data_IF_050730479193
#
_entry.id   IF_050730479193
#
_cell.length_a   1.000
_cell.length_b   1.000
_cell.length_c   1.000
_cell.angle_alpha   90.00
_cell.angle_beta   90.00
_cell.angle_gamma   90.00
#
_symmetry.space_group_name_H-M   'P 1'
#
loop_
_entity.id
_entity.type
_entity.pdbx_description
1 polymer ?
#
# COMPACT_ATOMS: atom_id res chain seq x y z
N UNK A 1 1.74 13.34 14.19
CA UNK A 1 1.04 12.83 13.51
C UNK A 1 -0.62 12.88 13.17
N UNK A 2 -1.67 13.34 12.57
CA UNK A 2 -2.95 13.54 12.88
C UNK A 2 -3.92 12.36 13.47
N UNK A 3 -4.87 12.63 13.90
CA UNK A 3 -5.22 11.53 14.24
C UNK A 3 -5.67 10.40 13.26
N UNK A 4 -6.11 10.96 11.99
CA UNK A 4 -6.63 10.10 10.95
C UNK A 4 -4.96 9.41 10.29
N UNK A 5 -4.20 9.81 10.69
CA UNK A 5 -3.18 9.39 9.87
C UNK A 5 -2.88 7.57 11.33
N UNK A 6 -3.51 7.73 12.13
CA UNK A 6 -3.14 7.50 13.37
C UNK A 6 -4.12 5.94 13.27
N UNK A 7 -5.07 6.36 12.92
CA UNK A 7 -5.98 5.20 12.79
C UNK A 7 -5.81 4.27 10.82
N UNK A 8 -5.15 4.81 10.19
CA UNK A 8 -5.08 4.07 9.01
C UNK A 8 -3.73 3.38 9.30
N UNK A 9 -2.40 3.61 10.45
CA UNK A 9 -1.72 3.19 10.95
C UNK A 9 -1.94 2.00 11.90
N UNK A 10 -3.03 2.14 12.70
CA UNK A 10 -3.87 1.02 13.53
C UNK A 10 -4.29 -0.22 12.57
N UNK A 11 -4.68 0.35 11.46
CA UNK A 11 -5.13 -0.57 10.53
C UNK A 11 -4.64 -1.38 9.95
N UNK A 12 -3.60 -0.97 9.48
CA UNK A 12 -2.52 -1.47 8.81
C UNK A 12 -2.06 -2.80 9.76
N UNK A 13 -1.32 -2.27 10.85
CA UNK A 13 -1.01 -2.80 12.20
C UNK A 13 -2.01 -4.31 12.58
N UNK A 14 -3.46 -4.00 12.70
CA UNK A 14 -4.08 -5.49 12.54
C UNK A 14 -4.24 -6.44 11.69
N UNK A 15 -3.55 -5.98 10.36
CA UNK A 15 -3.58 -6.82 9.23
C UNK A 15 -2.01 -7.54 9.22
N UNK A 16 -0.78 -6.89 9.94
CA UNK A 16 0.41 -7.34 9.56
C UNK A 16 0.50 -8.87 9.53
N UNK A 17 -0.50 -9.54 10.74
CA UNK A 17 -0.34 -10.70 10.79
C UNK A 17 -1.39 -11.75 9.68
N UNK A 18 -1.54 -11.08 9.15
CA UNK A 18 -2.33 -12.35 8.02
C UNK A 18 -1.56 -12.32 6.44
N UNK A 19 -1.48 -10.48 6.54
CA UNK A 19 0.04 -10.32 5.80
C UNK A 19 1.20 -10.96 5.98
N UNK A 20 2.12 -11.01 6.66
CA UNK A 20 3.26 -11.75 7.31
C UNK A 20 3.18 -13.11 6.66
N UNK A 21 1.99 -13.95 6.91
CA UNK A 21 1.51 -15.37 6.45
C UNK A 21 1.34 -15.62 5.06
N UNK A 22 1.15 -14.60 4.39
CA UNK A 22 0.65 -15.24 2.74
C UNK A 22 2.51 -15.38 1.91
N UNK A 23 2.34 -15.58 0.81
CA UNK A 23 3.03 -16.11 0.14
C UNK A 23 4.17 -15.30 -0.11
N UNK A 24 4.23 -14.39 -1.10
CA UNK A 24 5.19 -13.00 -1.03
C UNK A 24 5.94 -12.61 0.39
N UNK A 25 5.34 -12.85 1.12
CA UNK A 25 5.88 -11.96 2.37
C UNK A 25 6.81 -13.23 3.25
N UNK A 26 6.20 -14.76 3.00
CA UNK A 26 7.03 -15.86 2.97
C UNK A 26 8.37 -16.03 2.17
N UNK A 27 8.14 -15.53 0.96
CA UNK A 27 9.16 -15.84 0.08
C UNK A 27 9.80 -14.45 0.47
N UNK A 28 9.54 -13.23 0.55
CA UNK A 28 10.36 -12.49 1.20
C UNK A 28 10.83 -11.84 2.21
N UNK A 29 10.84 -12.96 3.13
CA UNK A 29 10.69 -13.35 4.86
C UNK A 29 12.20 -12.03 5.07
N UNK A 30 12.76 -12.10 4.29
CA UNK A 30 14.41 -10.84 4.89
C UNK A 30 13.91 -9.53 4.40
N UNK A 31 13.24 -8.95 3.59
CA UNK A 31 12.35 -8.23 3.65
C UNK A 31 11.41 -7.52 4.68
N UNK A 32 11.11 -7.88 5.32
CA UNK A 32 9.91 -8.00 5.82
C UNK A 32 9.87 -6.59 7.20
N UNK A 33 11.14 -6.34 7.76
CA UNK A 33 11.85 -5.62 8.60
C UNK A 33 11.78 -4.37 8.17
N UNK A 34 12.54 -4.60 6.82
CA UNK A 34 12.44 -2.89 6.28
C UNK A 34 11.17 -2.55 5.69
N UNK A 35 10.28 -3.63 4.89
CA UNK A 35 9.06 -2.84 5.32
C UNK A 35 7.64 -2.21 5.99
N UNK A 36 7.84 -2.91 7.32
CA UNK A 36 7.40 -2.54 8.50
C UNK A 36 7.85 -1.18 8.82
N UNK A 37 9.15 -1.01 8.86
CA UNK A 37 9.73 -0.17 8.78
C UNK A 37 9.50 1.43 7.55
N UNK A 38 9.66 1.03 6.97
CA UNK A 38 8.95 2.28 5.30
C UNK A 38 7.06 2.09 5.99
N UNK A 39 6.72 1.27 6.29
CA UNK A 39 5.09 1.22 6.20
C UNK A 39 4.23 2.45 7.66
N UNK A 40 5.33 2.23 8.58
CA UNK A 40 4.77 3.06 9.76
C UNK A 40 5.26 4.43 9.49
N UNK A 41 5.93 4.87 8.31
CA UNK A 41 6.36 6.28 8.00
C UNK A 41 5.47 6.22 6.86
N UNK A 42 5.32 6.01 5.86
CA UNK A 42 4.80 5.85 4.04
C UNK A 42 3.49 5.74 4.28
N UNK A 43 2.81 3.96 4.81
CA UNK A 43 1.73 3.46 4.84
C UNK A 43 0.92 4.46 4.88
N UNK A 44 0.79 5.29 5.84
CA UNK A 44 -0.97 6.31 6.05
C UNK A 44 -0.77 7.36 4.61
N UNK A 45 0.34 8.02 4.51
CA UNK A 45 0.50 8.92 3.18
C UNK A 45 0.71 8.55 1.93
N UNK A 46 0.66 7.23 1.88
CA UNK A 46 0.15 6.53 0.75
C UNK A 46 -1.12 6.37 0.43
N UNK A 47 -1.47 5.60 0.97
CA UNK A 47 -3.18 5.23 1.47
C UNK A 47 -3.97 6.75 1.04
N UNK A 48 -3.67 7.70 1.71
CA UNK A 48 -4.22 9.07 1.80
C UNK A 48 -3.60 9.93 -0.02
N UNK A 49 -2.64 9.59 -0.07
CA UNK A 49 -1.87 10.11 -1.89
C UNK A 49 -2.99 8.91 -2.59
N UNK A 50 -3.50 7.57 -1.86
CA UNK A 50 -4.30 6.70 -3.29
C UNK A 50 -5.85 7.24 -3.26
N UNK A 51 -6.12 7.43 -2.34
CA UNK A 51 -7.74 8.24 -1.89
C UNK A 51 -7.76 9.88 -2.92
N UNK A 52 -6.59 10.92 -2.76
CA UNK A 52 -6.50 11.73 -3.83
C UNK A 52 -6.16 11.61 -5.23
N UNK A 53 -5.54 10.41 -5.52
CA UNK A 53 -5.64 10.20 -7.14
C UNK A 53 -7.38 9.72 -7.49
N UNK A 54 -7.99 8.80 -6.54
CA UNK A 54 -9.24 8.33 -6.89
C UNK A 54 -10.34 9.40 -6.94
N UNK A 55 -9.83 10.73 -6.27
CA UNK A 55 -11.16 11.91 -6.40
C UNK A 55 -10.35 12.60 -7.39
N UNK A 56 -9.76 12.97 -7.46
CA UNK A 56 -9.04 13.22 -9.00
C UNK A 56 -9.34 13.04 -9.71
N UNK A 57 -9.67 10.99 -10.08
CA UNK A 57 -10.28 10.81 -11.57
C UNK A 57 -12.13 10.55 -11.31
N UNK A 58 -12.46 11.54 -10.04
CA UNK A 58 -14.19 11.58 -10.23
C UNK A 58 -14.86 10.34 -8.85
N UNK A 59 -14.05 9.74 -8.05
CA UNK A 59 -14.91 8.99 -6.95
C UNK A 59 -15.46 10.06 -6.00
N UNK A 60 -16.62 10.35 -5.50
CA UNK A 60 -16.98 11.57 -4.74
C UNK A 60 -16.55 11.06 -3.58
N UNK A 61 -16.59 10.02 -3.24
CA UNK A 61 -16.31 9.31 -1.51
C UNK A 61 -14.61 10.22 -1.60
N UNK A 62 -13.84 9.71 -2.16
CA UNK A 62 -12.73 10.08 -2.12
C UNK A 62 -12.22 11.43 -1.73
N UNK A 63 -13.41 12.16 -2.18
CA UNK A 63 -13.04 13.49 -3.11
C UNK A 63 -13.88 14.39 -1.55
N UNK A 64 -15.11 13.84 -0.91
CA UNK A 64 -15.59 14.47 0.22
C UNK A 64 -15.36 13.82 1.49
N UNK A 65 -14.49 12.34 1.58
CA UNK A 65 -14.31 11.78 2.93
C UNK A 65 -12.75 10.82 2.38
N UNK A 66 -11.76 11.42 2.17
CA UNK A 66 -10.71 10.98 2.07
C UNK A 66 -9.66 9.98 2.75
N UNK A 67 -9.82 10.12 4.09
CA UNK A 67 -9.73 9.37 5.19
C UNK A 67 -10.55 8.12 5.55
N UNK A 68 -12.15 8.24 4.99
CA UNK A 68 -12.87 7.31 5.08
C UNK A 68 -12.45 6.03 4.59
N UNK A 69 -12.43 6.75 2.61
CA UNK A 69 -12.16 6.17 1.77
C UNK A 69 -10.90 5.30 2.02
N UNK A 70 -9.78 5.75 2.41
CA UNK A 70 -8.32 5.47 2.64
C UNK A 70 -8.45 3.96 3.86
N UNK A 71 -9.28 4.24 5.14
CA UNK A 71 -9.64 3.07 6.12
C UNK A 71 -10.73 1.79 6.03
N UNK A 72 -11.60 2.86 4.50
CA UNK A 72 -12.42 1.64 4.47
C UNK A 72 -11.43 0.79 3.01
N UNK A 73 -10.52 1.15 2.60
CA UNK A 73 -9.81 0.24 1.28
C UNK A 73 -8.81 -0.40 1.94
N UNK A 74 -8.57 -0.51 3.09
CA UNK A 74 -7.62 -1.50 4.23
C UNK A 74 -9.11 -2.43 4.87
N UNK A 75 -10.11 -1.95 5.41
CA UNK A 75 -11.26 -2.75 6.00
C UNK A 75 -11.66 -4.07 5.01
N UNK A 76 -12.10 -3.29 3.33
CA UNK A 76 -12.93 -4.32 2.03
C UNK A 76 -11.52 -4.94 1.89
N UNK A 77 -10.31 -4.79 1.52
CA UNK A 77 -9.04 -5.25 1.11
C UNK A 77 -8.61 -6.43 1.66
N UNK A 78 -8.26 -5.91 3.04
CA UNK A 78 -7.94 -6.73 3.76
C UNK A 78 -6.01 -7.07 3.42
N UNK A 79 -5.48 -8.11 4.20
CA UNK A 79 -4.46 -7.84 4.23
C UNK A 79 -3.85 -8.08 2.30
N UNK A 80 -4.61 -8.19 1.59
CA UNK A 80 -4.66 -7.69 0.08
C UNK A 80 -3.70 -6.69 -0.40
N UNK A 81 -4.50 -5.68 0.69
CA UNK A 81 -3.91 -4.66 0.15
C UNK A 81 -2.53 -4.55 0.35
N UNK A 82 -2.02 -4.85 1.72
CA UNK A 82 -0.28 -5.00 2.26
C UNK A 82 0.61 -5.80 0.89
N UNK A 83 -0.30 -6.99 0.91
CA UNK A 83 0.55 -7.66 -0.36
C UNK A 83 0.49 -6.75 -1.53
N UNK A 84 -0.57 -6.23 -2.53
CA UNK A 84 0.13 -5.24 -3.43
C UNK A 84 0.96 -3.93 -2.76
N UNK A 85 0.75 -3.14 -1.79
CA UNK A 85 1.75 -2.44 -1.45
C UNK A 85 3.33 -3.10 -1.08
N UNK A 86 3.67 -4.15 -0.46
CA UNK A 86 4.66 -4.49 -0.65
C UNK A 86 5.37 -5.29 -2.16
N UNK A 87 3.95 -6.03 -2.29
CA UNK A 87 4.87 -6.17 -4.02
C UNK A 87 5.53 -4.88 -4.68
N UNK A 88 4.67 -3.54 -4.62
CA UNK A 88 5.29 -2.54 -5.76
C UNK A 88 6.26 -1.98 -4.89
N UNK A 89 6.53 -2.26 -3.40
CA UNK A 89 7.78 -1.36 -2.47
C UNK A 89 8.87 -2.62 -3.48
N UNK A 90 8.86 -3.56 -2.98
CA UNK A 90 9.90 -4.60 -3.43
C UNK A 90 10.04 -3.99 -5.38
N UNK A 91 9.52 -3.77 -5.96
CA UNK A 91 9.92 -3.56 -7.21
C UNK A 91 10.63 -1.76 -7.38
N UNK A 92 10.09 -1.02 -6.58
CA UNK A 92 10.72 -0.20 -6.27
C UNK A 92 12.39 0.19 -6.11
N UNK A 93 12.10 -0.81 -5.19
CA UNK A 93 13.14 -0.86 -4.52
C UNK A 93 14.44 -1.79 -5.24
N UNK A 94 14.05 -2.45 -6.65
CA UNK A 94 14.52 -3.21 -7.43
C UNK A 94 14.93 -4.76 -7.01
N UNK A 95 14.31 -5.44 -5.95
CA UNK A 95 14.29 -6.42 -5.67
C UNK A 95 14.27 -7.24 -6.64
N UNK A 96 12.59 -7.46 -7.27
CA UNK A 96 12.15 -7.99 -8.19
C UNK A 96 11.06 -7.36 -9.24
N UNK A 97 11.74 -8.05 -10.51
CA UNK A 97 10.12 -7.37 -11.35
C UNK A 97 8.86 -7.45 -11.00
N UNK A 98 7.98 -6.63 -11.86
CA UNK A 98 6.71 -6.40 -11.40
C UNK A 98 6.24 -7.75 -12.68
N UNK A 99 6.60 -7.85 -13.39
CA UNK A 99 6.73 -9.19 -14.52
C UNK A 99 6.37 -10.88 -13.72
N UNK A 100 7.34 -10.74 -12.98
CA UNK A 100 7.86 -12.27 -12.27
C UNK A 100 7.05 -12.11 -10.85
N UNK A 101 6.18 -11.11 -10.15
CA UNK A 101 5.34 -11.52 -9.18
C UNK A 101 3.92 -11.78 -9.84
N UNK A 102 3.85 -10.93 -11.06
CA UNK A 102 2.44 -11.74 -11.56
C UNK A 102 2.64 -13.05 -11.98
N UNK A 103 3.30 -13.22 -13.17
CA UNK A 103 3.65 -14.31 -13.61
C UNK A 103 3.69 -15.48 -12.16
N UNK A 104 4.09 -15.46 -11.70
CA UNK A 104 4.18 -16.10 -9.94
C UNK A 104 3.30 -16.30 -8.97
N UNK A 105 2.19 -15.46 -9.33
CA UNK A 105 0.52 -15.09 -8.86
C UNK A 105 1.10 -14.33 -7.26
N UNK A 106 1.99 -13.94 -7.06
CA UNK A 106 2.52 -13.38 -5.58
C UNK A 106 2.03 -11.73 -5.37
N UNK A 107 0.47 -11.14 -6.21
CA UNK A 107 0.03 -10.22 -6.07
C UNK A 107 -0.91 -10.90 -6.28
N UNK A 108 -2.04 -9.73 -4.75
CA UNK A 108 -3.23 -10.09 -4.41
C UNK A 108 -4.53 -9.58 -5.88
N UNK A 109 -5.66 -10.27 -5.50
CA UNK A 109 -7.14 -9.15 -6.47
C UNK A 109 -7.04 -8.10 -5.78
N UNK A 110 -7.44 -7.28 -5.85
CA UNK A 110 -8.15 -5.83 -5.78
C UNK A 110 -7.38 -4.74 -6.69
N UNK A 111 -6.62 -3.53 -5.65
CA UNK A 111 -6.13 -2.70 -5.76
C UNK A 111 -4.67 -2.99 -6.87
N UNK A 112 -4.66 -2.56 -7.75
CA UNK A 112 -3.22 -3.36 -8.52
C UNK A 112 -1.91 -2.71 -7.96
N UNK A 113 -0.81 -3.47 -8.03
CA UNK A 113 0.63 -3.39 -8.25
C UNK A 113 0.87 -2.29 -8.75
N UNK A 114 0.68 -1.52 -10.15
CA UNK A 114 0.42 -0.87 -10.88
C UNK A 114 0.22 0.15 -9.98
N UNK A 115 -1.22 0.42 -9.43
CA UNK A 115 -1.79 1.85 -8.96
C UNK A 115 -0.44 1.88 -7.51
N UNK A 116 -0.03 0.94 -7.31
CA UNK A 116 0.77 1.58 -5.77
C UNK A 116 1.88 2.10 -6.03
N UNK A 117 2.76 1.68 -7.14
CA UNK A 117 3.56 1.90 -7.57
C UNK A 117 3.53 3.81 -8.41
N UNK A 118 2.65 3.98 -8.85
CA UNK A 118 2.32 5.27 -9.42
C UNK A 118 2.19 5.91 -8.32
N UNK A 119 1.51 5.54 -7.23
CA UNK A 119 1.22 6.81 -6.27
C UNK A 119 1.84 6.86 -5.52
N UNK A 120 2.75 5.63 -5.54
CA UNK A 120 4.19 5.70 -5.05
C UNK A 120 4.95 6.87 -5.10
N UNK A 121 4.89 7.04 -6.39
CA UNK A 121 6.08 7.74 -6.97
C UNK A 121 6.26 9.17 -7.40
N UNK A 122 4.87 8.96 -7.46
CA UNK A 122 4.09 10.62 -7.10
C UNK A 122 4.41 11.40 -6.13
N UNK A 123 4.50 10.23 -4.77
CA UNK A 123 5.15 11.01 -3.47
C UNK A 123 6.13 10.96 -3.57
N UNK A 124 7.33 10.38 -4.09
CA UNK A 124 8.88 10.68 -3.98
C UNK A 124 8.88 11.87 -5.02
N UNK A 125 8.47 12.01 -6.38
CA UNK A 125 8.52 13.21 -7.23
C UNK A 125 8.13 14.47 -6.23
N UNK A 126 7.62 14.54 -5.43
CA UNK A 126 6.79 16.09 -4.36
C UNK A 126 7.99 16.00 -3.43
N UNK A 127 8.95 14.83 -3.01
CA UNK A 127 10.13 15.48 -2.03
C UNK A 127 11.34 15.59 -2.70
N UNK A 128 11.23 15.89 -4.00
CA UNK A 128 12.20 16.58 -5.04
C UNK A 128 11.84 18.40 -5.26
N UNK A 129 11.19 18.39 -5.07
CA UNK A 129 9.99 19.98 -5.82
C UNK A 129 10.12 20.37 -4.47
#
# INVERSE_FOLDING_TARGET
MAEEDRMIAAEMDRLWDKFSNTEIAKKYQGELQLFREWLSKMGPRLLLARARDAANRGNPVAKDYAHDYAVGMLKRGGERVLVNMFAAWLVERGVVSQYYLIKNKLVAGGESIATWLRVMRSLEELKKS
#
